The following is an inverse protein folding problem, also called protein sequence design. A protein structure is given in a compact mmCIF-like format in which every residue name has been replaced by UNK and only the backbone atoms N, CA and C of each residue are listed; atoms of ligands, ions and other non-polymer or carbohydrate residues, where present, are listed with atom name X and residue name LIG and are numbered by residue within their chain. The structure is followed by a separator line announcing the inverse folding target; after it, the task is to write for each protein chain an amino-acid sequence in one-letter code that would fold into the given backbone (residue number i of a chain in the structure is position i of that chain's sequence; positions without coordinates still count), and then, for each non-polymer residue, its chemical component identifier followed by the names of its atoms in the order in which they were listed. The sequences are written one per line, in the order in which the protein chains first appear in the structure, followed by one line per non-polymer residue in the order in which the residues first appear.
data_IF_087905729848
#
_entry.id   IF_087905729848
#
_cell.length_a   1.000
_cell.length_b   1.000
_cell.length_c   1.000
_cell.angle_alpha   90.00
_cell.angle_beta   90.00
_cell.angle_gamma   90.00
#
_symmetry.space_group_name_H-M   'P 1'
#
loop_
_entity.id
_entity.type
_entity.pdbx_description
1 polymer ?
#
# COMPACT_ATOMS: atom_id res chain seq x y z
N UNK A 1 3.02 -1.99 32.72
CA UNK A 1 2.87 -1.77 31.07
C UNK A 1 1.95 -2.87 31.16
N UNK A 2 0.00 -2.62 30.57
CA UNK A 2 -0.46 -3.80 30.32
C UNK A 2 0.13 -4.52 29.57
N UNK A 3 -0.50 -6.10 29.13
CA UNK A 3 -0.78 -6.67 27.65
C UNK A 3 -1.73 -6.54 26.99
N UNK A 4 -1.72 -5.64 25.70
CA UNK A 4 -3.40 -5.79 24.91
C UNK A 4 -3.12 -7.34 23.93
N UNK A 5 -4.20 -7.38 23.78
CA UNK A 5 -4.67 -8.47 23.03
C UNK A 5 -5.39 -8.02 21.83
N UNK A 6 -4.57 -8.25 20.74
CA UNK A 6 -4.71 -8.19 19.29
C UNK A 6 -5.00 -9.34 18.58
N UNK A 7 -6.09 -9.48 17.74
CA UNK A 7 -6.51 -10.74 17.27
C UNK A 7 -5.44 -10.69 15.83
N UNK A 8 -4.75 -9.72 14.98
CA UNK A 8 -3.56 -9.33 13.80
C UNK A 8 -2.76 -8.75 14.14
N UNK A 9 -2.04 -8.47 13.41
CA UNK A 9 -1.24 -7.59 13.00
C UNK A 9 -1.33 -6.18 12.24
N UNK A 10 -1.88 -6.02 11.93
CA UNK A 10 -2.94 -5.29 11.42
C UNK A 10 -4.13 -4.41 12.07
N UNK A 11 -4.11 -5.12 12.84
CA UNK A 11 -4.97 -4.59 14.35
C UNK A 11 -4.45 -3.68 15.51
N UNK A 12 -3.26 -4.34 15.29
CA UNK A 12 -2.30 -3.98 16.63
C UNK A 12 -1.47 -2.53 15.99
N UNK A 13 -1.21 -2.82 14.65
CA UNK A 13 -0.57 -1.54 14.16
C UNK A 13 -1.63 0.05 13.97
N UNK A 14 -3.09 -0.53 13.72
CA UNK A 14 -4.21 -0.02 13.22
C UNK A 14 -4.23 0.81 14.92
N UNK A 15 -3.97 0.21 16.04
CA UNK A 15 -4.31 0.83 17.38
C UNK A 15 -3.26 1.70 17.80
N UNK A 16 -1.77 1.33 17.12
CA UNK A 16 -0.46 2.49 17.46
C UNK A 16 -1.15 3.66 16.26
N UNK A 17 -2.23 3.67 15.20
CA UNK A 17 -2.30 5.11 14.63
C UNK A 17 -3.37 5.62 15.97
N UNK A 18 -4.09 5.10 15.89
CA UNK A 18 -5.51 5.84 16.57
C UNK A 18 -4.90 5.76 18.34
N UNK A 19 -3.55 5.73 18.68
CA UNK A 19 -3.09 5.83 19.98
C UNK A 19 -2.17 7.01 20.02
N UNK A 20 -2.54 8.54 19.80
CA UNK A 20 -1.41 8.87 20.02
C UNK A 20 -0.55 9.00 20.88
N UNK A 21 0.68 10.06 20.72
CA UNK A 21 1.57 10.33 22.00
C UNK A 21 1.24 11.44 22.49
N UNK A 22 1.56 11.64 23.93
CA UNK A 22 0.93 12.77 24.37
C UNK A 22 0.95 13.96 23.79
N UNK A 23 2.12 14.17 23.23
CA UNK A 23 2.17 15.03 22.68
C UNK A 23 1.48 15.62 20.79
N UNK A 24 0.26 15.02 21.45
CA UNK A 24 -0.61 14.53 19.74
C UNK A 24 -0.20 14.25 18.40
N UNK A 25 1.18 13.28 18.31
CA UNK A 25 1.65 12.87 17.00
C UNK A 25 1.12 11.35 17.25
N UNK A 26 0.70 10.92 15.90
CA UNK A 26 -0.25 9.73 15.99
C UNK A 26 0.93 8.80 15.07
N UNK A 27 1.94 9.59 14.20
CA UNK A 27 2.89 8.68 13.38
C UNK A 27 4.39 7.64 14.27
N UNK A 28 4.41 6.78 14.07
CA UNK A 28 5.03 5.85 15.00
C UNK A 28 5.54 4.94 14.19
N UNK A 29 6.81 4.61 13.95
CA UNK A 29 7.53 3.36 13.66
C UNK A 29 7.70 2.57 14.65
N UNK A 30 7.44 1.01 14.89
CA UNK A 30 8.02 0.69 15.97
C UNK A 30 8.85 -0.41 15.48
N UNK A 31 9.92 -0.44 16.60
CA UNK A 31 10.99 -1.85 16.67
C UNK A 31 10.35 -3.03 17.33
N UNK A 32 10.18 -3.93 16.92
CA UNK A 32 9.36 -5.18 17.29
C UNK A 32 10.45 -6.24 17.93
N UNK A 33 9.94 -7.08 18.69
CA UNK A 33 10.95 -7.75 19.91
C UNK A 33 10.05 -8.92 20.68
N UNK A 34 10.36 -10.60 20.05
CA UNK A 34 9.23 -10.73 20.75
C UNK A 34 9.90 -11.46 22.58
N UNK A 35 8.98 -11.23 23.73
CA UNK A 35 8.97 -11.76 24.72
C UNK A 35 8.47 -12.86 25.06
N UNK A 36 8.16 -13.33 26.04
CA UNK A 36 7.83 -14.97 26.64
C UNK A 36 6.31 -15.08 26.43
N UNK A 37 5.27 -14.62 26.53
CA UNK A 37 4.07 -14.44 26.36
C UNK A 37 3.26 -13.44 25.33
N UNK A 38 3.88 -12.38 24.81
CA UNK A 38 3.53 -11.35 23.64
C UNK A 38 4.97 -10.78 22.91
N UNK A 39 4.36 -10.42 22.16
CA UNK A 39 5.73 -9.11 21.40
C UNK A 39 5.26 -7.80 21.99
N UNK A 40 6.82 -7.31 21.83
CA UNK A 40 6.99 -5.71 22.66
C UNK A 40 7.27 -4.62 21.23
N UNK A 41 6.50 -3.74 21.06
CA UNK A 41 6.61 -2.89 19.62
C UNK A 41 6.67 -1.34 20.41
N UNK A 42 7.84 -0.86 20.60
CA UNK A 42 9.10 -0.05 21.18
C UNK A 42 9.55 1.55 19.86
N UNK A 43 9.58 2.34 20.42
CA UNK A 43 10.37 3.40 19.44
C UNK A 43 10.34 4.93 19.89
N UNK A 44 10.78 5.91 19.72
CA UNK A 44 10.51 6.74 19.79
C UNK A 44 9.58 7.75 19.10
N UNK A 45 8.65 8.64 19.70
CA UNK A 45 7.93 9.84 18.78
C UNK A 45 8.87 10.58 18.26
N UNK A 46 8.68 10.59 17.09
CA UNK A 46 9.45 11.50 15.99
C UNK A 46 9.30 13.24 16.14
N UNK A 47 8.28 13.21 17.13
CA UNK A 47 8.18 14.43 17.49
C UNK A 47 8.87 15.65 18.59
N UNK A 48 8.61 14.88 20.11
CA UNK A 48 8.70 14.94 20.98
C UNK A 48 10.05 14.05 21.40
N UNK A 49 10.43 12.68 20.83
CA UNK A 49 11.27 12.34 20.98
C UNK A 49 11.09 10.97 21.86
N UNK A 50 9.71 11.27 23.13
CA UNK A 50 9.69 10.26 23.92
C UNK A 50 9.67 8.90 23.60
N UNK A 51 10.09 8.03 24.59
CA UNK A 51 9.87 6.59 24.42
C UNK A 51 8.16 5.86 24.25
N UNK A 52 7.74 5.58 23.42
CA UNK A 52 6.46 4.57 23.11
C UNK A 52 6.86 3.30 23.15
N UNK A 53 6.07 2.50 23.88
CA UNK A 53 6.08 0.96 24.55
C UNK A 53 4.83 0.03 24.54
N UNK A 54 4.41 -0.59 23.75
CA UNK A 54 3.14 -1.21 23.61
C UNK A 54 3.51 -2.66 23.43
N UNK A 55 2.81 -3.49 24.63
CA UNK A 55 3.17 -5.06 24.50
C UNK A 55 1.66 -5.79 23.90
N UNK A 56 1.82 -6.56 23.22
CA UNK A 56 0.64 -7.32 22.41
C UNK A 56 0.98 -9.12 22.35
N UNK A 57 -0.20 -9.71 22.69
CA UNK A 57 -0.28 -11.14 22.60
C UNK A 57 -1.60 -11.14 21.60
N UNK A 58 -0.84 -12.18 20.64
CA UNK A 58 -1.64 -12.33 19.50
C UNK A 58 -2.30 -13.46 19.80
N UNK A 59 -3.64 -13.62 19.16
CA UNK A 59 -4.54 -15.09 18.80
C UNK A 59 -3.50 -16.05 17.96
N UNK A 60 -4.03 -17.36 17.62
CA UNK A 60 -3.73 -18.44 16.67
C UNK A 60 -3.23 -17.59 15.19
N UNK A 61 -3.53 -16.75 14.67
CA UNK A 61 -3.19 -16.30 13.19
C UNK A 61 -3.49 -15.14 13.09
N UNK A 62 -1.88 -14.90 13.54
CA UNK A 62 -1.49 -13.60 13.97
C UNK A 62 -1.26 -12.62 12.34
N UNK A 63 -1.08 -13.27 11.14
CA UNK A 63 -0.36 -13.06 9.79
C UNK A 63 -1.48 -13.05 8.95
N UNK A 64 -2.74 -12.94 9.22
CA UNK A 64 -4.09 -13.19 8.29
C UNK A 64 -4.37 -11.32 7.99
N UNK A 65 -4.33 -11.26 6.54
CA UNK A 65 -4.60 -10.23 5.93
C UNK A 65 -5.29 -9.14 6.13
N UNK A 66 -6.44 -9.24 6.74
CA UNK A 66 -7.42 -8.23 7.65
C UNK A 66 -7.52 -8.23 9.03
N UNK A 67 -8.25 -7.29 9.32
CA UNK A 67 -7.96 -6.98 10.91
C UNK A 67 -8.40 -7.54 11.88
N UNK A 68 -9.23 -8.48 11.62
CA UNK A 68 -9.41 -10.01 12.62
C UNK A 68 -9.84 -11.26 11.77
N UNK A 69 -9.76 -12.31 12.81
CA UNK A 69 -9.82 -13.86 11.78
C UNK A 69 -11.36 -14.41 12.59
N UNK A 70 -11.55 -13.78 14.28
CA UNK A 70 -12.67 -14.48 14.55
C UNK A 70 -14.12 -13.56 14.53
N UNK A 71 -14.85 -14.52 15.01
CA UNK A 71 -16.27 -13.85 15.05
C UNK A 71 -16.82 -12.61 16.20
N UNK A 72 -15.59 -12.88 17.15
CA UNK A 72 -15.65 -12.25 18.54
C UNK A 72 -15.08 -10.94 17.86
N UNK A 73 -16.06 -10.05 18.82
CA UNK A 73 -15.37 -8.02 18.27
C UNK A 73 -13.89 -8.20 18.78
N UNK A 74 -13.29 -7.17 18.20
CA UNK A 74 -12.01 -6.80 18.82
C UNK A 74 -12.05 -6.08 20.13
N UNK A 75 -10.98 -6.54 21.09
CA UNK A 75 -10.69 -5.87 22.27
C UNK A 75 -10.09 -4.70 22.72
N UNK A 76 -9.19 -4.54 21.60
CA UNK A 76 -8.11 -3.53 21.42
C UNK A 76 -8.80 -1.75 21.28
N UNK A 77 -9.84 -1.87 19.99
CA UNK A 77 -10.36 -1.13 19.43
C UNK A 77 -11.87 -0.84 19.46
N UNK A 78 -12.41 -0.29 20.21
CA UNK A 78 -13.65 0.04 20.04
C UNK A 78 -14.92 0.67 19.20
N UNK A 79 -15.99 -0.25 19.30
CA UNK A 79 -16.71 0.19 17.75
C UNK A 79 -16.82 1.33 17.08
N UNK A 80 -16.93 2.45 18.08
CA UNK A 80 -17.12 4.00 17.65
C UNK A 80 -15.51 4.20 16.71
N UNK A 81 -14.80 3.28 17.03
CA UNK A 81 -13.03 3.60 16.74
C UNK A 81 -13.31 3.13 15.40
N UNK A 82 -13.98 1.74 15.24
CA UNK A 82 -14.19 1.12 13.93
C UNK A 82 -14.86 1.77 13.08
N UNK A 83 -16.36 2.85 13.02
CA UNK A 83 -16.73 3.21 12.57
C UNK A 83 -15.95 4.54 12.07
N UNK A 84 -14.84 4.90 12.39
CA UNK A 84 -14.41 6.25 12.13
C UNK A 84 -13.29 5.85 11.27
N UNK A 85 -12.51 4.88 11.40
CA UNK A 85 -11.51 4.10 10.56
C UNK A 85 -12.46 3.86 9.14
N UNK A 86 -13.34 3.07 9.12
CA UNK A 86 -14.10 3.17 7.71
C UNK A 86 -14.75 4.81 7.25
N UNK A 87 -15.19 5.28 7.96
CA UNK A 87 -14.99 6.84 7.29
C UNK A 87 -14.28 7.61 7.37
N UNK A 88 -13.19 7.49 7.48
CA UNK A 88 -11.84 7.96 7.60
C UNK A 88 -11.31 7.48 5.55
N UNK A 89 -11.38 5.90 5.52
CA UNK A 89 -10.90 5.18 4.29
C UNK A 89 -12.01 5.99 3.15
N UNK A 90 -12.91 5.85 3.30
CA UNK A 90 -14.60 6.52 2.73
C UNK A 90 -14.12 7.69 2.44
N UNK A 91 -13.80 8.45 3.16
CA UNK A 91 -13.13 10.43 2.51
C UNK A 91 -12.26 10.53 1.65
N UNK A 92 -11.36 9.22 1.30
CA UNK A 92 -10.19 9.41 0.81
C UNK A 92 -10.98 8.75 -1.32
N UNK A 93 -12.24 8.43 -0.76
CA UNK A 93 -13.00 7.70 -2.32
C UNK A 93 -13.75 9.27 -2.53
N UNK A 94 -13.52 9.39 -3.41
CA UNK A 94 -14.15 10.75 -4.83
C UNK A 94 -15.55 10.66 -4.55
N UNK A 95 -16.35 11.78 -4.44
CA UNK A 95 -17.59 11.37 -3.91
C UNK A 95 -18.63 11.76 -4.88
N UNK A 96 -17.79 11.91 -6.18
CA UNK A 96 -18.79 12.55 -7.37
C UNK A 96 -18.53 11.53 -8.39
N UNK A 97 -18.20 10.07 -8.35
CA UNK A 97 -17.46 9.32 -9.23
C UNK A 97 -19.10 8.38 -9.59
N UNK A 98 -19.27 8.39 -10.64
CA UNK A 98 -20.37 7.98 -11.12
C UNK A 98 -20.14 6.02 -10.82
N UNK A 99 -18.58 5.46 -10.75
CA UNK A 99 -18.75 4.12 -10.20
C UNK A 99 -16.67 3.99 -9.78
N UNK A 100 -16.51 2.79 -9.56
CA UNK A 100 -15.23 2.66 -9.70
C UNK A 100 -14.48 2.57 -11.28
N UNK A 101 -15.17 1.90 -12.11
CA UNK A 101 -14.81 1.70 -13.41
C UNK A 101 -14.82 3.00 -14.50
N UNK A 102 -15.44 4.50 -13.62
CA UNK A 102 -14.86 5.34 -14.59
C UNK A 102 -14.19 6.27 -14.22
N UNK A 103 -13.34 5.48 -12.98
CA UNK A 103 -11.85 6.66 -13.16
C UNK A 103 -10.57 5.89 -13.68
N UNK A 104 -9.54 6.45 -14.09
CA UNK A 104 -8.53 6.22 -14.27
C UNK A 104 -7.72 4.62 -13.63
N UNK A 105 -7.55 3.58 -14.47
CA UNK A 105 -7.15 2.44 -13.78
C UNK A 105 -6.45 2.21 -12.87
N UNK A 106 -5.17 3.01 -12.39
CA UNK A 106 -3.86 3.72 -11.25
C UNK A 106 -5.00 4.08 -10.34
N UNK A 107 -6.50 4.66 -10.38
CA UNK A 107 -7.06 5.36 -9.12
C UNK A 107 -8.09 4.32 -9.12
N UNK A 108 -8.76 3.62 -9.86
CA UNK A 108 -9.32 2.33 -9.65
C UNK A 108 -8.36 1.77 -8.52
N UNK A 109 -7.76 1.10 -8.42
CA UNK A 109 -6.85 -0.01 -7.96
C UNK A 109 -6.60 0.43 -6.28
N UNK A 110 -6.27 1.93 -6.37
CA UNK A 110 -6.30 2.81 -5.22
C UNK A 110 -7.82 3.10 -4.54
N UNK A 111 -8.55 3.45 -5.01
CA UNK A 111 -10.18 3.61 -4.83
C UNK A 111 -10.98 2.24 -4.25
N UNK A 112 -10.42 1.21 -4.49
CA UNK A 112 -11.07 -0.30 -4.60
C UNK A 112 -9.88 -0.36 -3.21
N UNK A 113 -8.54 -0.56 -3.08
CA UNK A 113 -7.98 -0.33 -1.38
C UNK A 113 -8.47 0.11 -0.71
N UNK A 114 -8.69 1.27 -0.81
CA UNK A 114 -9.76 2.21 0.65
C UNK A 114 -11.69 1.75 0.78
N UNK A 115 -12.15 1.00 0.03
CA UNK A 115 -12.92 0.53 -0.09
C UNK A 115 -13.53 -0.49 0.59
N UNK A 116 -12.31 -1.75 -0.09
CA UNK A 116 -12.04 -3.03 1.21
C UNK A 116 -11.24 -2.33 2.07
N UNK A 117 -10.60 -2.11 2.75
CA UNK A 117 -10.61 -1.33 4.52
C UNK A 117 -11.71 -0.99 4.55
N UNK A 118 -12.35 -0.03 4.20
CA UNK A 118 -13.99 0.60 4.43
C UNK A 118 -14.39 -0.56 4.94
N UNK A 119 -15.53 -1.61 4.15
CA UNK A 119 -15.57 -2.69 4.25
C UNK A 119 -15.54 -3.95 5.71
N UNK A 120 -13.79 -3.98 5.52
CA UNK A 120 -13.15 -4.63 7.00
C UNK A 120 -13.43 -4.12 8.04
N UNK A 121 -13.31 -2.83 8.13
CA UNK A 121 -13.49 -1.70 9.31
C UNK A 121 -15.13 -1.66 9.84
N UNK A 122 -15.96 -1.45 8.93
CA UNK A 122 -17.64 -2.44 8.94
C UNK A 122 -17.52 -3.42 9.56
N UNK A 123 -17.20 -4.20 8.94
CA UNK A 123 -16.88 -5.94 9.47
C UNK A 123 -16.79 -6.28 10.86
N UNK A 124 -15.39 -5.67 11.55
CA UNK A 124 -15.29 -5.13 12.65
C UNK A 124 -15.94 -4.36 13.71
N UNK A 125 -16.58 -3.58 13.51
CA UNK A 125 -17.80 -2.71 13.93
C UNK A 125 -18.82 -3.28 14.23
N UNK A 126 -19.42 -4.07 13.31
CA UNK A 126 -20.81 -4.56 13.15
C UNK A 126 -20.78 -6.27 14.29
N UNK A 127 -19.52 -6.58 14.93
CA UNK A 127 -19.45 -7.47 15.54
C UNK A 127 -19.81 -6.84 17.23
N UNK A 128 -19.85 -5.60 17.20
CA UNK A 128 -20.37 -5.21 18.56
C UNK A 128 -21.93 -5.13 18.46
N UNK A 129 -21.77 -5.49 17.83
CA UNK A 129 -24.01 -5.70 17.86
C UNK A 129 -23.92 -6.82 17.79
N UNK A 130 -24.28 -7.33 19.01
CA UNK A 130 -25.22 -9.21 19.37
C UNK A 130 -26.26 -9.64 19.07
N UNK A 131 -25.88 -10.76 18.82
CA UNK A 131 -26.87 -11.44 18.00
C UNK A 131 -28.05 -11.81 18.27
N UNK A 132 -28.91 -10.85 18.61
CA UNK A 132 -30.01 -9.73 18.69
C UNK A 132 -30.22 -9.11 17.14
N UNK A 133 -31.25 -9.74 16.44
CA UNK A 133 -31.79 -9.18 15.11
C UNK A 133 -31.91 -8.40 15.28
N UNK A 134 -32.48 -7.91 16.36
CA UNK A 134 -33.79 -6.57 16.43
C UNK A 134 -32.62 -5.76 17.10
N UNK A 135 -31.26 -5.38 17.52
CA UNK A 135 -30.77 -4.59 17.99
C UNK A 135 -30.46 -3.97 17.22
N UNK A 136 -31.20 -2.06 17.46
CA UNK A 136 -31.02 -1.69 15.69
C UNK A 136 -29.65 -0.20 16.52
N UNK A 137 -29.27 -0.34 18.12
CA UNK A 137 -28.77 0.76 18.61
C UNK A 137 -27.48 0.28 18.85
N UNK A 138 -26.29 0.78 19.17
CA UNK A 138 -25.28 -0.07 19.51
C UNK A 138 -25.06 -0.33 21.00
N UNK A 139 -24.71 -1.13 21.42
CA UNK A 139 -24.63 -1.52 22.99
C UNK A 139 -23.62 -0.41 23.75
N UNK A 140 -23.87 0.36 24.70
CA UNK A 140 -22.82 1.26 25.51
C UNK A 140 -21.87 0.66 25.57
N UNK A 141 -21.53 -0.45 26.13
CA UNK A 141 -20.73 -1.03 26.70
C UNK A 141 -19.49 -1.49 25.32
N UNK A 142 -19.80 -1.12 23.90
CA UNK A 142 -19.16 -1.32 22.97
C UNK A 142 -18.24 0.43 22.64
N UNK A 143 -18.46 0.60 23.61
CA UNK A 143 -18.02 2.34 23.19
C UNK A 143 -16.93 3.37 24.72
N UNK A 144 -15.90 1.84 24.78
CA UNK A 144 -14.90 2.44 26.20
C UNK A 144 -14.06 3.33 25.91
N UNK A 145 -13.91 3.67 24.64
CA UNK A 145 -12.83 4.99 24.73
C UNK A 145 -13.83 6.35 24.75
N UNK A 146 -13.37 7.25 25.64
CA UNK A 146 -14.23 8.49 25.69
C UNK A 146 -14.23 9.73 24.28
N UNK A 147 -13.54 9.32 23.32
CA UNK A 147 -13.50 9.53 22.13
C UNK A 147 -14.85 9.08 21.13
N UNK A 148 -15.16 7.83 21.29
CA UNK A 148 -15.93 6.98 21.09
C UNK A 148 -17.70 7.63 21.02
N UNK A 149 -17.29 7.57 22.73
CA UNK A 149 -18.80 8.07 23.44
C UNK A 149 -18.83 9.64 22.69
N UNK A 150 -18.38 10.36 23.03
CA UNK A 150 -18.54 12.26 22.49
C UNK A 150 -18.49 11.79 20.70
N UNK A 151 -18.25 11.17 19.77
CA UNK A 151 -18.77 10.94 18.46
C UNK A 151 -20.30 10.50 18.65
N UNK A 152 -20.50 9.52 19.51
CA UNK A 152 -22.00 8.78 19.81
C UNK A 152 -22.87 10.24 20.16
N UNK A 153 -22.36 11.22 20.91
CA UNK A 153 -23.35 11.82 21.20
C UNK A 153 -23.71 13.17 20.51
N UNK A 154 -22.57 13.40 19.39
CA UNK A 154 -22.39 14.23 18.22
C UNK A 154 -23.59 13.98 17.42
N UNK A 155 -23.18 12.66 17.15
CA UNK A 155 -23.93 11.71 15.70
C UNK A 155 -24.59 10.66 16.13
N UNK A 156 -25.70 10.33 16.88
CA UNK A 156 -25.88 8.88 17.84
C UNK A 156 -26.72 8.35 16.66
N UNK A 157 -27.27 8.98 15.28
CA UNK A 157 -27.74 7.76 13.97
C UNK A 157 -26.45 7.25 13.32
N UNK A 158 -25.06 7.47 13.43
CA UNK A 158 -23.73 6.68 12.89
C UNK A 158 -23.68 5.66 13.90
N UNK A 159 -24.55 5.47 14.76
CA UNK A 159 -23.99 3.74 15.88
C UNK A 159 -25.54 2.97 16.25
N UNK A 160 -26.38 3.54 14.57
CA UNK A 160 -27.07 2.43 14.32
C UNK A 160 -26.78 1.65 13.31
N UNK A 161 -27.30 0.14 13.84
CA UNK A 161 -27.29 -1.10 12.52
C UNK A 161 -27.48 -0.91 11.18
N UNK A 162 -28.84 0.44 10.91
CA UNK A 162 -29.31 0.43 9.78
C UNK A 162 -28.36 1.61 9.12
N UNK A 163 -27.71 2.41 9.65
CA UNK A 163 -26.26 3.03 9.23
C UNK A 163 -25.30 2.45 8.40
N UNK A 164 -24.93 1.57 8.64
CA UNK A 164 -23.69 0.61 8.32
C UNK A 164 -24.10 -0.03 7.26
N UNK A 165 -25.67 -1.03 7.43
CA UNK A 165 -26.50 -1.24 5.91
C UNK A 165 -26.61 -0.13 4.48
N UNK A 166 -26.79 1.14 5.21
CA UNK A 166 -26.92 2.30 4.10
C UNK A 166 -25.77 2.92 3.60
N UNK A 167 -24.30 2.47 4.29
CA UNK A 167 -23.27 2.55 4.00
C UNK A 167 -22.75 1.63 3.03
N UNK A 168 -23.14 0.45 3.28
CA UNK A 168 -22.65 -0.56 2.18
C UNK A 168 -23.25 -0.72 1.05
N UNK A 169 -24.84 0.05 1.40
CA UNK A 169 -25.42 -0.19 0.36
C UNK A 169 -25.40 0.78 -1.03
N UNK A 170 -24.68 1.70 -0.49
CA UNK A 170 -24.37 3.05 -0.77
C UNK A 170 -22.90 3.04 -1.69
N UNK A 171 -22.30 1.87 -1.39
CA UNK A 171 -20.34 1.55 -1.73
C UNK A 171 -20.52 0.35 -2.60
N UNK A 172 -21.68 -0.16 -2.93
CA UNK A 172 -22.09 -1.15 -3.56
C UNK A 172 -22.27 -0.87 -4.89
N UNK A 173 -23.35 0.29 -4.94
CA UNK A 173 -23.38 1.19 -5.93
C UNK A 173 -22.37 1.80 -6.74
N UNK A 174 -21.68 2.22 -6.11
CA UNK A 174 -20.29 2.38 -6.66
C UNK A 174 -19.25 1.61 -7.53
N UNK A 175 -19.26 0.09 -6.96
CA UNK A 175 -18.50 -0.95 -7.51
C UNK A 175 -19.13 -1.79 -9.12
N UNK A 176 -20.83 -1.19 -8.75
CA UNK A 176 -21.08 -1.51 -10.34
C UNK A 176 -21.21 -3.08 -10.27
N UNK A 177 -21.54 -3.48 -9.94
CA UNK A 177 -21.81 -5.10 -9.74
C UNK A 177 -20.79 -5.89 -10.12
N UNK A 178 -19.47 -5.71 -9.24
CA UNK A 178 -18.54 -7.38 -9.28
C UNK A 178 -19.46 -7.91 -8.84
N UNK A 179 -19.81 -9.35 -8.61
CA UNK A 179 -20.16 -10.24 -7.89
C UNK A 179 -18.88 -10.52 -6.58
N UNK A 180 -18.97 -10.63 -5.28
CA UNK A 180 -18.08 -10.89 -4.54
C UNK A 180 -17.11 -12.05 -5.37
N UNK A 181 -15.72 -11.72 -5.14
CA UNK A 181 -14.69 -12.66 -5.75
C UNK A 181 -14.73 -14.30 -4.69
N UNK A 182 -15.36 -15.20 -5.66
CA UNK A 182 -15.44 -16.01 -5.38
C UNK A 182 -14.69 -16.55 -4.03
N UNK A 183 -14.70 -17.15 -2.84
CA UNK A 183 -13.86 -18.06 -2.10
C UNK A 183 -12.63 -19.01 -3.10
N UNK A 184 -13.32 -19.17 -4.20
CA UNK A 184 -12.42 -19.94 -5.48
C UNK A 184 -11.12 -19.47 -6.09
N UNK A 185 -11.86 -17.99 -6.03
CA UNK A 185 -10.72 -16.83 -6.75
C UNK A 185 -9.87 -16.69 -5.87
N UNK A 186 -10.37 -16.55 -4.79
CA UNK A 186 -9.15 -16.27 -3.28
C UNK A 186 -8.33 -17.53 -3.05
N UNK A 187 -9.02 -18.31 -2.96
CA UNK A 187 -8.20 -19.79 -2.72
C UNK A 187 -7.46 -20.08 -3.90
N UNK A 188 -7.54 -19.89 -5.36
CA UNK A 188 -6.50 -20.05 -5.92
C UNK A 188 -4.89 -20.52 -5.60
N UNK A 189 -4.67 -21.56 -4.44
CA UNK A 189 -3.23 -21.89 -4.06
C UNK A 189 -2.66 -21.35 -3.07
N UNK A 190 -2.19 -21.91 -2.31
CA UNK A 190 -0.92 -21.32 -1.10
C UNK A 190 0.12 -20.60 -1.91
N UNK A 191 0.06 -20.06 -3.11
CA UNK A 191 1.07 -19.77 -4.12
C UNK A 191 0.52 -18.34 -4.96
N UNK A 192 -0.41 -17.58 -3.88
CA UNK A 192 -0.35 -16.07 -4.40
C UNK A 192 0.74 -15.46 -4.59
N UNK A 193 0.73 -14.93 -5.46
CA UNK A 193 2.34 -14.20 -6.33
C UNK A 193 2.83 -13.24 -4.94
N UNK A 194 1.57 -12.24 -4.25
CA UNK A 194 1.66 -11.67 -3.37
C UNK A 194 2.39 -12.10 -1.65
N UNK A 195 1.92 -14.04 -1.57
CA UNK A 195 2.82 -14.64 -0.53
C UNK A 195 4.54 -14.85 -0.99
N UNK A 196 4.16 -14.99 -2.12
CA UNK A 196 5.71 -15.23 -2.48
C UNK A 196 6.82 -14.10 -2.63
N UNK A 197 6.19 -12.94 -2.95
CA UNK A 197 6.95 -11.58 -2.99
C UNK A 197 7.35 -11.17 -1.72
N UNK A 198 6.65 -11.28 -0.25
CA UNK A 198 6.75 -10.82 0.60
C UNK A 198 7.70 -11.74 1.35
N UNK A 199 7.28 -13.33 1.13
CA UNK A 199 8.67 -14.68 1.60
C UNK A 199 9.88 -13.91 0.74
N UNK A 200 9.88 -13.94 0.02
CA UNK A 200 11.35 -13.45 -1.18
C UNK A 200 11.91 -12.44 -0.77
N UNK A 201 11.01 -11.21 -0.23
CA UNK A 201 11.68 -9.96 0.23
C UNK A 201 12.70 -10.41 1.94
N UNK A 202 11.43 -11.25 3.01
CA UNK A 202 12.04 -11.37 4.03
C UNK A 202 13.58 -12.35 3.53
N UNK A 203 13.39 -13.66 2.69
CA UNK A 203 14.94 -14.06 2.46
C UNK A 203 15.88 -13.36 2.05
N UNK A 204 15.97 -12.54 1.10
CA UNK A 204 16.67 -11.20 0.75
C UNK A 204 17.58 -10.52 1.98
N UNK A 205 16.26 -9.82 2.73
CA UNK A 205 16.34 -9.05 4.31
C UNK A 205 17.91 -9.86 5.07
N UNK A 206 17.23 -11.34 5.53
CA UNK A 206 17.90 -12.08 6.33
C UNK A 206 19.43 -12.19 5.40
N UNK A 207 19.37 -12.81 4.25
CA UNK A 207 20.60 -12.98 3.45
C UNK A 207 21.62 -11.12 3.73
N UNK A 208 20.88 -10.41 3.70
CA UNK A 208 21.81 -9.33 3.51
C UNK A 208 22.41 -8.99 4.96
N UNK A 209 21.26 -8.92 5.57
CA UNK A 209 21.85 -8.54 7.02
C UNK A 209 22.98 -9.01 7.68
N UNK A 210 22.88 -10.64 7.44
CA UNK A 210 23.83 -11.55 8.20
C UNK A 210 25.21 -11.28 7.03
N UNK A 211 25.05 -11.13 5.75
CA UNK A 211 26.12 -10.44 4.81
C UNK A 211 26.96 -9.42 5.57
N UNK A 212 25.86 -8.69 5.77
CA UNK A 212 27.31 -7.02 6.73
C UNK A 212 27.00 -6.84 8.27
N UNK A 213 26.87 -8.39 8.59
CA UNK A 213 27.06 -8.35 9.91
C UNK A 213 26.42 -7.78 10.67
N UNK A 214 24.68 -6.95 10.57
CA UNK A 214 24.10 -6.28 10.58
C UNK A 214 23.55 -7.32 11.77
N UNK A 215 23.24 -6.77 13.13
CA UNK A 215 21.75 -7.60 13.71
C UNK A 215 20.41 -7.57 13.50
N UNK A 216 19.95 -6.77 12.30
CA UNK A 216 18.99 -6.89 11.72
C UNK A 216 18.57 -5.30 10.92
N UNK A 217 17.73 -5.36 10.21
CA UNK A 217 17.57 -4.32 9.36
C UNK A 217 17.12 -2.91 9.72
N UNK A 218 16.85 -3.03 11.04
CA UNK A 218 16.62 -1.44 11.53
C UNK A 218 18.67 -0.73 12.43
N UNK A 219 19.37 -1.65 12.35
CA UNK A 219 20.74 -1.33 12.59
C UNK A 219 21.46 -0.09 12.05
N UNK A 220 21.57 0.63 13.00
CA UNK A 220 21.98 2.23 12.50
C UNK A 220 23.68 2.20 11.62
N UNK A 221 24.00 1.06 12.11
CA UNK A 221 25.54 1.07 11.23
C UNK A 221 25.58 0.65 9.91
N UNK A 222 24.07 0.36 8.95
CA UNK A 222 23.36 0.67 7.73
C UNK A 222 23.42 1.63 6.99
N UNK A 223 24.69 2.12 6.23
CA UNK A 223 24.85 3.18 5.47
C UNK A 223 23.62 3.40 4.39
N UNK A 224 23.39 4.57 3.93
CA UNK A 224 22.47 4.56 2.79
C UNK A 224 22.72 3.84 1.31
N UNK A 225 24.03 3.91 1.13
CA UNK A 225 24.41 2.94 0.26
C UNK A 225 24.26 1.49 0.08
N UNK A 226 24.20 1.19 1.64
CA UNK A 226 23.77 -0.82 2.44
C UNK A 226 22.15 -0.52 1.92
N UNK A 227 21.30 0.49 2.38
CA UNK A 227 20.28 0.32 2.25
C UNK A 227 19.62 0.72 0.95
N UNK A 228 20.44 1.45 0.26
CA UNK A 228 19.47 1.31 -1.41
C UNK A 228 20.46 -0.31 -1.53
N UNK A 229 21.40 -0.98 -1.75
CA UNK A 229 21.73 -1.99 -2.21
C UNK A 229 20.58 -3.04 -1.68
N UNK A 230 19.97 -3.14 -0.68
CA UNK A 230 19.06 -3.61 -0.18
C UNK A 230 17.69 -3.78 -1.05
N UNK A 231 17.66 -2.67 -1.03
CA UNK A 231 15.98 -1.98 -1.92
C UNK A 231 16.25 -2.35 -3.03
N UNK A 232 17.18 -2.80 -4.13
CA UNK A 232 17.97 -3.21 -5.13
C UNK A 232 17.53 -4.79 -4.97
N UNK A 233 18.57 -5.32 -4.15
CA UNK A 233 17.98 -6.74 -4.02
C UNK A 233 16.84 -7.17 -4.10
N UNK A 234 15.54 -6.54 -3.02
CA UNK A 234 14.49 -6.66 -2.40
C UNK A 234 13.06 -6.83 -4.03
N UNK A 235 13.67 -5.98 -4.95
CA UNK A 235 13.13 -5.38 -6.36
C UNK A 235 13.93 -6.56 -7.25
N UNK A 236 14.89 -7.16 -7.39
CA UNK A 236 15.30 -7.72 -8.38
C UNK A 236 14.94 -9.48 -8.08
N UNK A 237 14.80 -9.62 -6.95
CA UNK A 237 14.11 -10.72 -6.10
C UNK A 237 12.51 -11.39 -6.52
N UNK A 238 12.07 -10.22 -6.41
CA UNK A 238 10.29 -9.94 -6.48
C UNK A 238 9.98 -9.82 -8.16
N UNK A 239 10.62 -10.10 -9.24
CA UNK A 239 10.93 -9.83 -10.64
C UNK A 239 10.30 -8.22 -11.07
N UNK A 240 10.85 -7.25 -10.22
CA UNK A 240 10.65 -5.49 -10.77
C UNK A 240 11.83 -5.34 -10.88
N UNK A 241 11.92 -4.34 -11.50
CA UNK A 241 13.02 -3.71 -12.06
C UNK A 241 14.01 -2.71 -11.45
N UNK A 242 15.18 -2.87 -10.76
CA UNK A 242 15.65 -2.34 -10.25
C UNK A 242 15.70 -0.90 -9.76
N UNK A 243 15.84 -0.09 -11.27
CA UNK A 243 15.29 0.97 -11.35
C UNK A 243 13.84 1.84 -10.84
N UNK A 244 13.43 0.98 -11.09
CA UNK A 244 11.84 1.85 -11.46
C UNK A 244 10.98 1.36 -10.03
N UNK A 245 11.03 -0.12 -9.69
CA UNK A 245 10.42 -0.94 -9.24
C UNK A 245 8.79 -1.20 -9.51
N UNK A 246 8.54 -1.44 -10.83
CA UNK A 246 8.03 -1.83 -12.00
C UNK A 246 8.12 -3.32 -11.72
N UNK A 247 6.84 -3.79 -12.61
CA UNK A 247 7.13 -5.58 -12.70
C UNK A 247 7.72 -5.24 -14.08
N UNK A 248 9.02 -6.86 -14.30
CA UNK A 248 9.22 -6.63 -15.23
C UNK A 248 8.56 -7.42 -16.14
N UNK A 249 7.68 -8.27 -15.75
CA UNK A 249 6.91 -9.39 -16.48
C UNK A 249 5.69 -8.67 -17.05
N UNK A 250 5.42 -7.03 -17.04
CA UNK A 250 4.76 -7.01 -18.19
C UNK A 250 5.22 -5.58 -18.64
N UNK A 251 4.45 -5.38 -20.27
CA UNK A 251 4.94 -4.51 -21.08
C UNK A 251 4.42 -3.46 -20.35
N UNK A 252 3.19 -3.32 -20.37
CA UNK A 252 2.65 -2.45 -19.60
C UNK A 252 3.45 -1.08 -18.84
N UNK A 253 4.03 -1.93 -17.57
CA UNK A 253 4.56 -1.42 -16.66
C UNK A 253 6.13 -0.97 -17.25
N UNK A 254 7.02 -1.51 -18.44
CA UNK A 254 8.33 -0.79 -19.12
C UNK A 254 7.11 0.35 -19.83
N UNK A 255 6.26 0.08 -20.55
CA UNK A 255 5.86 1.68 -21.19
C UNK A 255 5.31 2.70 -19.99
N UNK A 256 5.00 2.22 -18.56
CA UNK A 256 4.71 3.06 -17.73
C UNK A 256 6.17 3.68 -17.29
N UNK A 257 7.05 3.02 -17.05
CA UNK A 257 8.67 3.26 -16.46
C UNK A 257 9.48 4.37 -17.42
N UNK A 258 9.18 4.27 -19.34
CA UNK A 258 9.61 5.52 -20.11
C UNK A 258 8.91 6.23 -19.63
N UNK A 259 7.34 6.84 -19.79
CA UNK A 259 6.84 8.01 -19.21
C UNK A 259 7.22 8.58 -17.97
N UNK A 260 7.72 7.71 -16.81
CA UNK A 260 8.11 8.28 -15.40
C UNK A 260 9.48 8.40 -15.90
N UNK A 261 10.45 8.21 -16.59
CA UNK A 261 11.38 8.80 -17.35
C UNK A 261 11.37 10.26 -18.05
N UNK A 262 11.01 10.49 -18.65
CA UNK A 262 9.78 11.31 -19.03
C UNK A 262 9.30 12.52 -18.64
N UNK A 263 8.75 12.46 -17.66
CA UNK A 263 8.06 13.25 -16.68
C UNK A 263 9.25 13.95 -15.84
N UNK A 264 10.48 12.41 -15.41
CA UNK A 264 11.60 13.14 -14.67
C UNK A 264 12.44 13.88 -15.09
N UNK A 265 12.87 13.79 -16.39
CA UNK A 265 14.02 14.64 -17.01
C UNK A 265 12.94 16.14 -17.24
N UNK A 266 11.60 16.28 -17.37
CA UNK A 266 11.02 17.41 -17.33
C UNK A 266 11.04 18.07 -16.18
N UNK A 267 11.02 17.41 -14.68
CA UNK A 267 10.98 18.23 -13.61
C UNK A 267 12.38 18.06 -13.21
N UNK A 268 13.25 17.48 -13.59
CA UNK A 268 14.66 17.87 -12.97
C UNK A 268 15.53 18.75 -13.79
N UNK A 269 15.21 19.15 -14.93
CA UNK A 269 15.80 20.15 -15.97
C UNK A 269 14.74 20.85 -16.78
N UNK A 270 13.70 21.25 -15.26
CA UNK A 270 12.88 22.05 -15.86
C UNK A 270 13.27 23.89 -15.38
N UNK A 271 14.64 24.05 -14.89
CA UNK A 271 15.37 25.19 -15.11
C UNK A 271 16.49 25.39 -16.00
N UNK A 272 16.64 24.24 -17.29
CA UNK A 272 17.93 24.43 -17.83
C UNK A 272 16.63 23.62 -18.90
N UNK A 273 16.40 24.12 -20.23
CA UNK A 273 15.54 24.18 -21.28
C UNK A 273 16.26 23.10 -22.24
N UNK A 274 17.75 23.64 -22.54
CA UNK A 274 18.68 23.44 -23.43
C UNK A 274 19.18 21.69 -22.73
N UNK A 275 19.26 21.45 -21.42
CA UNK A 275 19.68 20.34 -21.28
C UNK A 275 18.57 19.22 -20.95
N UNK A 276 17.34 19.87 -20.87
CA UNK A 276 15.76 19.26 -20.68
C UNK A 276 15.66 18.59 -21.99
N UNK A 277 16.20 19.30 -22.90
CA UNK A 277 15.34 19.32 -24.38
C UNK A 277 16.52 18.01 -25.17
N UNK A 278 17.53 18.44 -24.83
CA UNK A 278 18.48 17.34 -25.11
C UNK A 278 18.39 15.82 -24.91
N UNK A 279 17.93 16.20 -23.65
CA UNK A 279 18.09 14.51 -23.12
C UNK A 279 16.42 13.97 -23.63
N UNK A 280 15.19 14.51 -23.69
CA UNK A 280 14.40 14.38 -23.96
C UNK A 280 14.59 13.46 -25.49
N UNK A 281 15.14 14.56 -26.58
CA UNK A 281 15.42 13.77 -27.85
C UNK A 281 16.24 12.82 -27.84
N UNK A 282 17.11 12.40 -27.06
CA UNK A 282 17.99 11.39 -26.82
C UNK A 282 17.25 10.17 -26.66
N UNK A 283 15.96 10.07 -25.66
CA UNK A 283 15.28 8.90 -24.89
C UNK A 283 14.04 9.24 -26.02
N UNK A 284 14.06 9.76 -26.82
CA UNK A 284 12.78 9.91 -27.92
C UNK A 284 12.94 8.91 -29.13
N UNK A 285 14.56 9.16 -29.59
CA UNK A 285 15.54 8.89 -30.55
C UNK A 285 15.25 7.06 -30.34
N UNK A 286 15.75 6.34 -28.94
CA UNK A 286 15.92 4.92 -28.90
C UNK A 286 15.10 4.80 -28.93
N UNK A 287 13.40 5.77 -28.49
CA UNK A 287 12.13 4.68 -28.56
C UNK A 287 11.63 4.68 -29.88
N UNK A 288 12.33 5.67 -30.78
CA UNK A 288 11.74 5.74 -32.33
C UNK A 288 12.78 4.66 -32.84
N UNK A 289 13.69 4.43 -32.91
CA UNK A 289 14.80 3.31 -33.34
C UNK A 289 13.83 2.11 -33.08
N UNK A 290 13.89 1.52 -31.78
CA UNK A 290 12.70 0.22 -31.06
C UNK A 290 11.66 -0.11 -32.25
N UNK A 291 10.80 1.15 -31.70
CA UNK A 291 9.59 0.86 -33.22
C UNK A 291 9.76 0.64 -33.87
N UNK A 292 10.70 1.19 -34.39
CA UNK A 292 10.93 0.82 -36.42
C UNK A 292 10.91 -0.63 -36.21
N UNK A 293 12.46 -1.32 -35.17
CA UNK A 293 12.69 -2.43 -35.17
C UNK A 293 11.58 -3.49 -35.01
N UNK A 294 10.54 -3.27 -34.17
CA UNK A 294 9.95 -4.60 -33.87
C UNK A 294 8.14 -4.25 -34.57
N UNK A 295 8.99 -2.87 -35.86
CA UNK A 295 7.41 -2.47 -36.45
C UNK A 295 5.91 -2.46 -35.73
N UNK A 296 6.14 -1.93 -34.31
CA UNK A 296 5.12 -1.21 -33.61
C UNK A 296 4.85 0.65 -34.48
N UNK A 297 3.49 0.42 -34.10
CA UNK A 297 3.13 1.73 -34.70
C UNK A 297 3.55 2.38 -33.77
N UNK A 298 3.95 4.08 -34.51
CA UNK A 298 4.23 5.30 -33.54
C UNK A 298 3.17 5.37 -32.49
N UNK A 299 3.11 5.41 -31.16
CA UNK A 299 2.37 5.88 -30.21
C UNK A 299 2.68 7.36 -29.59
N UNK A 300 1.19 8.35 -29.94
CA UNK A 300 0.96 9.24 -29.94
C UNK A 300 1.45 9.70 -28.36
N UNK A 301 2.27 10.84 -27.89
CA UNK A 301 2.32 10.85 -26.77
C UNK A 301 0.82 11.32 -26.25
N UNK A 302 -0.21 11.11 -26.65
CA UNK A 302 -1.61 11.90 -25.89
C UNK A 302 -2.69 10.07 -26.21
N UNK A 303 -1.57 9.14 -26.99
CA UNK A 303 -2.57 7.76 -26.46
C UNK A 303 -2.24 7.12 -24.83
N UNK A 304 -3.30 6.91 -24.48
CA UNK A 304 -2.80 5.78 -23.03
C UNK A 304 -2.36 4.69 -23.25
N UNK A 305 -0.80 4.37 -22.71
CA UNK A 305 -0.20 3.36 -22.57
C UNK A 305 -1.15 2.21 -22.68
N UNK A 306 -2.23 2.15 -21.70
CA UNK A 306 -3.02 1.28 -21.36
C UNK A 306 -4.26 0.98 -22.46
N UNK A 307 -4.15 1.59 -23.47
CA UNK A 307 -5.23 1.27 -24.40
C UNK A 307 -4.67 0.42 -25.60
N UNK A 308 -3.08 0.38 -25.20
CA UNK A 308 -2.62 -0.94 -26.58
C UNK A 308 -3.24 -2.13 -26.69
N UNK A 309 -3.73 -2.57 -27.75
CA UNK A 309 -4.30 -4.24 -27.83
C UNK A 309 -3.16 -4.93 -27.36
N UNK A 310 -3.74 -5.77 -26.77
CA UNK A 310 -2.61 -7.15 -25.74
C UNK A 310 -1.86 -7.78 -26.96
N UNK A 311 -2.56 -8.16 -28.75
CA UNK A 311 -1.95 -8.80 -29.46
C UNK A 311 -1.02 -7.84 -30.34
N UNK A 312 -0.92 -6.53 -29.86
CA UNK A 312 0.42 -5.58 -30.09
C UNK A 312 1.03 -4.88 -28.87
N UNK A 313 1.26 -5.65 -27.99
CA UNK A 313 1.97 -5.46 -27.50
C UNK A 313 3.25 -6.64 -27.15
N UNK A 314 4.28 -5.59 -27.28
CA UNK A 314 6.14 -6.37 -27.36
C UNK A 314 5.83 -7.14 -26.54
N UNK A 315 6.70 -8.46 -26.36
CA UNK A 315 7.35 -8.72 -25.36
C UNK A 315 8.15 -8.02 -23.90
N UNK A 316 7.19 -8.03 -22.61
CA UNK A 316 8.28 -7.15 -21.63
C UNK A 316 9.58 -7.38 -21.55
N UNK A 317 10.46 -8.49 -22.13
CA UNK A 317 11.67 -8.20 -22.15
C UNK A 317 12.30 -6.81 -23.05
N UNK A 318 11.98 -7.17 -24.00
CA UNK A 318 12.15 -5.75 -24.98
C UNK A 318 11.98 -4.57 -24.89
N UNK A 319 10.40 -4.68 -24.18
CA UNK A 319 10.15 -2.73 -23.59
C UNK A 319 10.88 -2.55 -22.60
N UNK A 320 11.18 -3.20 -21.59
CA UNK A 320 12.40 -2.87 -20.50
C UNK A 320 13.89 -2.72 -21.27
N UNK A 321 14.22 -3.75 -22.50
CA UNK A 321 15.60 -3.40 -23.15
C UNK A 321 15.58 -1.89 -23.82
N UNK A 322 14.57 -1.01 -24.50
CA UNK A 322 13.95 -0.05 -24.60
C UNK A 322 14.25 1.12 -23.43
N UNK A 323 13.92 0.64 -22.75
CA UNK A 323 13.75 1.70 -21.27
C UNK A 323 14.99 2.21 -20.78
N UNK A 324 16.04 0.74 -20.91
CA UNK A 324 17.22 0.78 -20.12
C UNK A 324 18.11 1.54 -21.21
N UNK A 325 18.32 1.17 -22.70
CA UNK A 325 18.46 2.25 -23.85
C UNK A 325 18.33 3.70 -23.68
N UNK A 326 16.88 3.65 -23.42
CA UNK A 326 16.64 5.62 -23.31
C UNK A 326 17.11 6.25 -21.69
N UNK A 327 17.35 5.61 -20.71
CA UNK A 327 17.75 6.35 -19.94
C UNK A 327 19.57 6.52 -19.94
N UNK A 328 20.15 5.37 -20.43
CA UNK A 328 21.61 5.62 -21.02
C UNK A 328 21.70 6.27 -21.66
N UNK A 329 21.01 6.71 -22.83
CA UNK A 329 21.04 7.56 -23.67
C UNK A 329 21.07 8.85 -23.18
N UNK A 330 19.92 9.41 -22.36
CA UNK A 330 19.41 10.46 -21.53
C UNK A 330 20.52 10.77 -20.40
N UNK A 331 21.82 10.48 -20.87
CA UNK A 331 22.40 10.12 -19.28
C UNK A 331 21.75 10.35 -18.15
N UNK A 332 21.01 9.32 -17.56
CA UNK A 332 20.43 8.73 -16.51
C UNK A 332 21.11 7.36 -16.28
N UNK A 333 21.51 6.62 -15.26
CA UNK A 333 21.95 5.83 -15.34
C UNK A 333 21.27 4.22 -15.54
N UNK A 334 21.54 3.65 -16.19
CA UNK A 334 20.11 2.85 -17.00
C UNK A 334 19.95 1.94 -15.69
N UNK A 335 20.52 1.65 -14.53
CA UNK A 335 20.52 0.70 -13.20
C UNK A 335 19.87 1.70 -12.07
N UNK A 336 20.32 2.69 -12.10
CA UNK A 336 19.74 3.77 -11.05
C UNK A 336 18.52 3.68 -10.57
N UNK A 337 18.24 3.64 -8.95
CA UNK A 337 17.08 3.41 -8.43
C UNK A 337 16.30 4.77 -8.92
N UNK A 338 15.16 5.48 -7.97
CA UNK A 338 14.54 6.07 -8.15
C UNK A 338 15.40 7.27 -8.37
N UNK A 339 14.96 8.02 -9.95
CA UNK A 339 15.94 8.92 -10.62
C UNK A 339 16.10 10.77 -9.34
N UNK A 340 15.19 10.26 -8.21
CA UNK A 340 14.68 11.48 -6.61
C UNK A 340 16.54 11.46 -6.30
N UNK A 341 17.31 10.32 -6.32
CA UNK A 341 18.58 9.89 -6.07
C UNK A 341 19.30 10.78 -6.76
N UNK A 342 19.31 11.25 -7.91
CA UNK A 342 19.86 12.14 -8.83
C UNK A 342 19.91 13.43 -8.62
N UNK A 343 21.45 13.84 -7.57
CA UNK A 343 21.61 15.16 -7.87
C UNK A 343 23.31 15.11 -8.43
N UNK A 344 23.55 15.77 -9.53
CA UNK A 344 24.87 15.88 -10.02
C UNK A 344 25.67 16.47 -8.50
#
# INVERSE_FOLDING_TARGET
MTVLVAQTYAEAYLYLDLTPCECGETAFTPSVVAEADCVRWFGVCPRCGRERSFRFRFGDRPDSTGFSHREAPSELIDAGQWLWVAERYLSGVPQSIPGIRALPRDQQKTVQALLDVADAALDEAAKFWTTMEDDEDLPESALWTGWSRQARAAAPERFRRRWLSDQRSRWALLDGGIPPMTDEEFAGGPDSDYLKVVRLRAEVRAMWVARHGLSDLTDRRATPAQRLELQRAERAATGLDVATGYSTHATQSALAAYDSLVSTIQREFATDPGQRDGRLAEAAAVRAVWLAETGLPAWSPDDDVYEFPADRMPPAGQAWEMVRAARAAAGVDPDLGDIREWRP
#
